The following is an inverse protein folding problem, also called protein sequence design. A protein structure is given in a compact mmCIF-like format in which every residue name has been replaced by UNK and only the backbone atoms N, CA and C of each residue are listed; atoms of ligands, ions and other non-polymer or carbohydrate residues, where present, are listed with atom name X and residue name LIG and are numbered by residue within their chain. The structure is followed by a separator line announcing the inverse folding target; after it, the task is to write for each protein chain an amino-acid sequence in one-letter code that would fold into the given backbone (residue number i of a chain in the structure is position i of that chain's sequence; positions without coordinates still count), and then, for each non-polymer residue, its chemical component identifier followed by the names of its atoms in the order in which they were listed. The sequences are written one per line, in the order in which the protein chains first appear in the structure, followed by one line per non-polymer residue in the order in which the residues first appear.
data_IF_834532242115
#
_entry.id   IF_834532242115
#
_cell.length_a   1.000
_cell.length_b   1.000
_cell.length_c   1.000
_cell.angle_alpha   90.00
_cell.angle_beta   90.00
_cell.angle_gamma   90.00
#
_symmetry.space_group_name_H-M   'P 1'
#
loop_
_entity.id
_entity.type
_entity.pdbx_description
1 polymer ?
#
# COMPACT_ATOMS: atom_id res chain seq x y z
N UNK A 1 46.98 -17.55 -53.55
CA UNK A 1 47.10 -17.19 -54.66
C UNK A 1 46.55 -16.22 -55.37
N UNK A 2 46.57 -14.96 -55.58
CA UNK A 2 45.87 -14.22 -56.27
C UNK A 2 44.65 -13.17 -55.31
N UNK A 3 45.68 -11.84 -54.70
CA UNK A 3 44.60 -11.16 -54.53
C UNK A 3 43.98 -10.33 -55.89
N UNK A 4 42.75 -10.27 -55.91
CA UNK A 4 41.51 -9.28 -56.56
C UNK A 4 41.97 -7.91 -55.69
N UNK A 5 42.48 -6.60 -56.22
CA UNK A 5 42.33 -5.15 -55.74
C UNK A 5 41.00 -4.71 -56.56
N UNK A 6 39.63 -3.97 -55.86
CA UNK A 6 39.01 -3.51 -56.03
C UNK A 6 38.93 -1.65 -55.88
N UNK A 7 39.13 -1.15 -56.69
CA UNK A 7 39.15 0.24 -56.83
C UNK A 7 38.37 0.66 -57.03
N UNK A 8 37.34 1.55 -55.98
CA UNK A 8 36.24 2.23 -55.88
C UNK A 8 36.69 3.60 -55.75
N UNK A 9 36.29 4.50 -57.23
CA UNK A 9 36.23 6.11 -57.12
C UNK A 9 34.64 6.76 -56.25
N UNK A 10 35.62 7.91 -55.58
CA UNK A 10 34.59 8.54 -54.84
C UNK A 10 34.21 9.52 -56.22
N UNK A 11 32.88 9.94 -56.38
CA UNK A 11 32.08 11.35 -56.68
C UNK A 11 31.33 11.36 -55.57
N UNK A 12 32.43 12.95 -55.57
CA UNK A 12 31.77 14.48 -54.68
C UNK A 12 30.97 14.77 -55.79
N UNK A 13 29.53 14.98 -55.01
CA UNK A 13 27.91 15.33 -55.23
C UNK A 13 27.93 16.05 -53.90
N UNK A 14 28.12 17.53 -54.14
CA UNK A 14 28.01 18.84 -53.14
C UNK A 14 26.25 18.63 -52.49
N UNK A 15 25.91 18.48 -51.54
CA UNK A 15 24.39 18.95 -50.88
C UNK A 15 24.49 20.23 -50.18
N UNK A 16 23.66 21.09 -50.63
CA UNK A 16 23.28 22.39 -49.68
C UNK A 16 22.74 22.14 -48.67
N UNK A 17 23.39 22.51 -47.54
CA UNK A 17 22.73 22.12 -46.07
C UNK A 17 21.23 23.45 -46.08
N UNK A 18 20.34 22.97 -46.44
CA UNK A 18 19.28 23.21 -45.37
C UNK A 18 19.02 22.93 -44.31
N UNK A 19 19.51 24.10 -43.43
CA UNK A 19 18.84 24.11 -42.31
C UNK A 19 17.92 23.92 -41.68
N UNK A 20 16.71 23.12 -41.39
CA UNK A 20 16.20 22.55 -40.58
C UNK A 20 16.06 22.47 -39.57
N UNK A 21 15.53 23.77 -38.94
CA UNK A 21 14.89 24.20 -37.03
C UNK A 21 14.35 22.87 -36.66
N UNK A 22 14.93 21.52 -36.28
CA UNK A 22 14.21 20.81 -35.42
C UNK A 22 13.73 21.59 -34.36
N UNK A 23 12.45 21.68 -34.16
CA UNK A 23 11.43 22.08 -33.31
C UNK A 23 12.01 20.52 -31.75
N UNK A 24 12.82 21.13 -30.93
CA UNK A 24 13.06 20.45 -29.53
C UNK A 24 11.34 19.66 -29.42
N UNK A 25 10.93 18.57 -29.32
CA UNK A 25 10.19 18.29 -28.68
C UNK A 25 10.41 18.84 -26.73
N UNK A 26 9.80 19.60 -26.75
CA UNK A 26 9.89 19.10 -24.90
C UNK A 26 9.96 18.11 -24.56
N UNK A 27 10.87 17.18 -23.76
CA UNK A 27 10.78 15.99 -23.37
C UNK A 27 9.87 16.24 -21.87
N UNK A 28 8.68 15.81 -22.16
CA UNK A 28 8.12 15.89 -20.62
C UNK A 28 9.06 16.02 -19.53
N UNK A 29 8.49 17.43 -18.36
CA UNK A 29 9.13 17.10 -16.90
C UNK A 29 9.27 15.71 -16.33
N UNK A 30 10.24 15.39 -16.14
CA UNK A 30 10.09 13.55 -15.48
C UNK A 30 9.81 13.84 -14.47
N UNK A 31 9.32 14.96 -13.81
CA UNK A 31 8.83 15.00 -12.65
C UNK A 31 7.33 15.85 -12.09
N UNK A 32 6.79 15.80 -13.57
CA UNK A 32 5.59 17.07 -13.08
C UNK A 32 4.40 15.93 -12.64
N UNK A 33 3.71 16.97 -11.36
CA UNK A 33 2.95 16.49 -10.61
C UNK A 33 1.57 16.55 -11.55
N UNK A 34 1.06 15.72 -12.00
CA UNK A 34 0.08 15.68 -12.92
C UNK A 34 -1.67 15.28 -12.13
N UNK A 35 -2.69 15.99 -12.21
CA UNK A 35 -3.87 16.00 -11.53
C UNK A 35 -4.19 14.68 -11.99
N UNK A 36 -5.00 13.69 -11.50
CA UNK A 36 -5.52 12.71 -11.98
C UNK A 36 -6.86 12.21 -11.16
N UNK A 37 -7.70 12.13 -12.61
CA UNK A 37 -9.32 11.89 -12.25
C UNK A 37 -10.11 10.04 -12.60
N UNK A 38 -10.68 9.22 -11.72
CA UNK A 38 -11.34 7.78 -11.72
C UNK A 38 -11.68 7.39 -12.90
N UNK A 39 -11.52 7.03 -13.56
CA UNK A 39 -12.20 7.09 -14.85
C UNK A 39 -12.56 5.91 -15.60
N UNK A 40 -13.21 4.80 -14.97
CA UNK A 40 -13.30 3.35 -15.29
C UNK A 40 -14.26 3.33 -16.63
N UNK A 41 -13.48 2.67 -17.85
CA UNK A 41 -13.95 2.51 -18.69
C UNK A 41 -15.87 1.45 -18.40
N UNK A 42 -16.29 1.97 -18.68
CA UNK A 42 -18.02 1.15 -19.32
C UNK A 42 -17.66 -0.39 -19.47
N UNK A 43 -16.69 -0.44 -20.21
CA UNK A 43 -16.03 -1.93 -20.68
C UNK A 43 -15.38 -2.63 -19.78
N UNK A 44 -15.32 -2.03 -18.98
CA UNK A 44 -14.64 -2.91 -17.86
C UNK A 44 -15.43 -3.63 -17.02
N UNK A 45 -16.39 -3.16 -16.82
CA UNK A 45 -17.73 -2.71 -15.52
C UNK A 45 -18.61 -4.04 -16.05
N UNK A 46 -19.02 -4.01 -18.32
CA UNK A 46 -19.54 -4.79 -18.16
C UNK A 46 -18.74 -6.30 -18.29
N UNK A 47 -17.37 -6.06 -19.02
CA UNK A 47 -16.63 -7.46 -18.24
C UNK A 47 -16.90 -8.27 -17.19
N UNK A 48 -16.70 -7.21 -16.11
CA UNK A 48 -16.83 -7.60 -14.50
C UNK A 48 -18.11 -7.97 -14.41
N UNK A 49 -19.47 -7.78 -14.98
CA UNK A 49 -20.82 -8.39 -14.86
C UNK A 49 -20.43 -9.49 -15.03
N UNK A 50 -20.30 -9.65 -17.24
CA UNK A 50 -20.00 -10.97 -17.21
C UNK A 50 -19.76 -11.96 -16.71
N UNK A 51 -18.70 -11.85 -16.15
CA UNK A 51 -17.81 -13.00 -14.80
C UNK A 51 -18.51 -13.40 -13.58
N UNK A 52 -19.17 -11.67 -13.35
CA UNK A 52 -20.17 -12.37 -11.81
C UNK A 52 -21.02 -13.21 -12.63
N UNK A 53 -21.57 -12.98 -13.44
CA UNK A 53 -22.81 -13.71 -13.76
C UNK A 53 -22.55 -15.12 -14.47
N UNK A 54 -21.15 -15.55 -14.98
CA UNK A 54 -20.46 -16.50 -15.50
C UNK A 54 -20.05 -17.65 -14.11
N UNK A 55 -19.94 -17.02 -13.11
CA UNK A 55 -19.47 -17.68 -11.84
C UNK A 55 -19.56 -19.16 -11.57
N UNK A 56 -18.59 -20.19 -11.47
CA UNK A 56 -18.60 -21.78 -11.56
C UNK A 56 -18.38 -21.90 -9.91
N UNK A 57 -19.24 -21.81 -9.39
CA UNK A 57 -18.94 -21.50 -7.92
C UNK A 57 -18.67 -23.49 -7.50
N UNK A 58 -17.69 -23.88 -6.23
CA UNK A 58 -17.28 -24.33 -5.78
C UNK A 58 -18.39 -25.29 -4.96
N UNK A 59 -18.49 -26.43 -4.48
CA UNK A 59 -19.08 -26.93 -3.61
C UNK A 59 -18.41 -26.54 -2.70
N UNK A 60 -18.97 -26.99 -1.29
CA UNK A 60 -18.35 -26.71 0.49
C UNK A 60 -19.07 -27.83 0.85
N UNK A 61 -17.94 -28.18 1.85
CA UNK A 61 -18.91 -29.38 3.26
C UNK A 61 -19.66 -28.84 4.02
N UNK A 62 -21.23 -29.45 4.35
CA UNK A 62 -21.97 -28.73 5.53
C UNK A 62 -21.25 -28.42 6.86
N UNK A 63 -22.00 -26.99 7.26
CA UNK A 63 -21.18 -26.83 8.58
C UNK A 63 -19.59 -26.53 8.80
N UNK A 64 -18.92 -26.46 7.87
CA UNK A 64 -17.94 -25.87 7.87
C UNK A 64 -17.69 -24.54 7.82
N UNK A 65 -18.26 -23.56 6.96
CA UNK A 65 -18.55 -22.28 7.19
C UNK A 65 -16.68 -21.99 6.31
N UNK A 66 -16.43 -20.87 7.57
CA UNK A 66 -14.63 -20.37 7.10
C UNK A 66 -14.01 -21.01 7.50
N UNK A 67 -14.25 -22.46 8.40
CA UNK A 67 -13.41 -23.46 8.72
C UNK A 67 -11.98 -23.64 7.74
N UNK A 68 -12.30 -23.55 7.11
CA UNK A 68 -11.75 -24.30 5.67
C UNK A 68 -11.18 -22.78 4.20
N UNK A 69 -11.41 -21.91 4.37
CA UNK A 69 -11.37 -20.55 4.12
C UNK A 69 -12.47 -19.42 3.73
N UNK A 70 -12.82 -19.02 2.69
CA UNK A 70 -13.54 -18.25 2.39
C UNK A 70 -15.45 -19.14 2.55
N UNK A 71 -16.23 -18.60 3.12
CA UNK A 71 -17.43 -19.04 3.42
C UNK A 71 -17.94 -19.28 2.12
N UNK A 72 -18.45 -20.24 0.96
CA UNK A 72 -18.90 -20.11 -0.20
C UNK A 72 -20.65 -19.74 -0.19
N UNK A 73 -21.41 -19.00 0.83
CA UNK A 73 -22.45 -18.80 1.37
C UNK A 73 -22.06 -17.71 1.34
N UNK A 74 -21.49 -17.53 2.01
CA UNK A 74 -21.05 -15.64 2.17
C UNK A 74 -20.44 -14.51 0.50
N UNK A 75 -19.45 -15.73 0.51
CA UNK A 75 -19.42 -14.80 -0.49
C UNK A 75 -19.95 -15.00 -1.80
N UNK A 76 -21.14 -15.81 -2.08
CA UNK A 76 -22.01 -16.00 -2.85
C UNK A 76 -23.25 -14.64 -2.78
N UNK A 77 -23.24 -14.42 -1.58
CA UNK A 77 -24.50 -13.15 -1.09
C UNK A 77 -23.93 -12.35 -1.54
N UNK A 78 -22.02 -11.53 -1.02
CA UNK A 78 -21.67 -10.69 -1.57
C UNK A 78 -21.32 -10.43 -3.49
N UNK A 79 -21.24 -11.48 -3.86
CA UNK A 79 -21.02 -11.56 -5.37
C UNK A 79 -22.63 -11.18 -6.15
N UNK A 80 -23.75 -11.48 -5.55
CA UNK A 80 -24.87 -11.12 -5.67
C UNK A 80 -25.10 -9.65 -5.23
N UNK A 81 -24.71 -9.44 -4.25
CA UNK A 81 -24.74 -7.24 -3.65
C UNK A 81 -23.90 -6.71 -4.88
N UNK A 82 -22.89 -7.46 -5.36
CA UNK A 82 -21.81 -7.03 -6.20
C UNK A 82 -22.43 -6.30 -7.61
N UNK A 83 -23.06 -7.62 -8.22
CA UNK A 83 -23.80 -7.74 -9.20
C UNK A 83 -24.71 -6.88 -9.76
N UNK A 84 -25.34 -6.71 -8.37
CA UNK A 84 -26.89 -6.11 -8.91
C UNK A 84 -27.46 -5.07 -7.71
N UNK A 85 -26.52 -4.44 -6.67
CA UNK A 85 -26.99 -3.34 -5.75
C UNK A 85 -25.74 -2.24 -5.63
N UNK A 86 -24.70 -2.99 -5.90
CA UNK A 86 -22.97 -2.17 -5.47
C UNK A 86 -22.84 -1.28 -6.74
N UNK A 87 -22.67 0.76 -6.91
CA UNK A 87 -22.64 1.37 -7.66
C UNK A 87 -21.37 1.95 -7.60
N UNK A 88 -20.48 0.69 -8.65
CA UNK A 88 -19.21 1.38 -9.05
C UNK A 88 -19.27 2.88 -9.05
N UNK A 89 -20.17 3.86 -9.89
CA UNK A 89 -20.35 5.21 -10.03
C UNK A 89 -20.51 6.38 -8.88
N UNK A 90 -21.10 5.71 -8.41
CA UNK A 90 -21.27 6.32 -6.66
C UNK A 90 -20.15 6.74 -6.22
N UNK A 91 -19.18 4.95 -6.21
CA UNK A 91 -17.71 5.26 -5.15
C UNK A 91 -16.55 5.94 -6.02
N UNK A 92 -17.28 6.03 -7.16
CA UNK A 92 -15.73 6.26 -8.24
C UNK A 92 -16.01 7.84 -7.91
N UNK A 93 -17.32 8.40 -8.14
CA UNK A 93 -17.59 9.93 -7.59
C UNK A 93 -17.09 10.22 -6.14
N UNK A 94 -17.39 9.74 -5.09
CA UNK A 94 -16.80 9.47 -3.77
C UNK A 94 -15.08 9.77 -3.94
N UNK A 95 -14.78 8.77 -4.50
CA UNK A 95 -12.73 8.83 -4.58
C UNK A 95 -12.46 9.85 -5.24
N UNK A 96 -13.44 10.35 -6.24
CA UNK A 96 -13.02 11.64 -7.19
C UNK A 96 -13.56 13.04 -5.87
N UNK A 97 -13.85 12.82 -4.45
CA UNK A 97 -13.95 14.08 -3.98
C UNK A 97 -12.81 14.21 -3.13
N UNK A 98 -11.78 13.30 -3.52
CA UNK A 98 -10.56 14.03 -3.07
C UNK A 98 -9.61 14.61 -4.11
N UNK A 99 -8.38 14.97 -3.79
CA UNK A 99 -7.25 15.09 -4.95
C UNK A 99 -6.78 14.24 -5.47
N UNK A 100 -7.31 13.93 -6.70
CA UNK A 100 -5.81 12.69 -6.85
C UNK A 100 -4.76 13.45 -7.81
N UNK A 101 -3.70 12.76 -7.87
CA UNK A 101 -2.54 12.80 -9.27
C UNK A 101 -1.65 11.72 -9.32
N UNK A 102 -1.24 12.04 -10.16
CA UNK A 102 0.20 10.72 -10.66
C UNK A 102 1.65 12.02 -10.66
N UNK A 103 2.62 11.55 -10.13
CA UNK A 103 4.05 11.76 -10.32
C UNK A 103 4.86 10.76 -11.09
N UNK A 104 5.72 11.06 -11.86
CA UNK A 104 6.75 10.05 -12.33
C UNK A 104 8.06 10.04 -11.31
N UNK A 105 8.32 8.78 -10.95
CA UNK A 105 9.07 9.04 -10.34
C UNK A 105 9.85 7.56 -10.63
N UNK A 106 11.39 7.30 -11.08
CA UNK A 106 12.41 6.56 -11.62
C UNK A 106 11.75 5.56 -13.07
N UNK A 107 10.92 6.76 -13.60
CA UNK A 107 9.82 6.05 -15.00
C UNK A 107 9.25 5.23 -14.09
N UNK A 108 8.65 5.43 -13.27
CA UNK A 108 7.22 4.80 -13.04
C UNK A 108 6.26 6.17 -12.19
N UNK A 109 4.81 5.86 -12.86
CA UNK A 109 3.88 6.61 -12.70
C UNK A 109 3.33 6.32 -10.58
N UNK A 110 3.69 6.69 -9.93
CA UNK A 110 3.02 6.74 -8.34
C UNK A 110 2.07 7.64 -8.58
N UNK A 111 0.44 6.92 -8.50
CA UNK A 111 -0.22 7.43 -7.92
C UNK A 111 -0.45 7.87 -6.26
N UNK A 112 -1.28 9.05 -6.21
CA UNK A 112 -1.51 9.86 -4.58
C UNK A 112 -2.56 10.50 -4.43
N UNK A 113 -3.42 10.31 -3.65
CA UNK A 113 -4.02 11.68 -2.88
C UNK A 113 -3.00 12.54 -2.21
N UNK A 114 -3.55 13.80 -2.61
CA UNK A 114 -2.61 14.82 -1.55
C UNK A 114 -3.81 15.63 -1.15
N UNK A 115 -4.00 15.90 -0.23
CA UNK A 115 -4.62 16.65 0.69
C UNK A 115 -4.26 17.56 1.56
N UNK A 116 -4.49 19.05 1.60
CA UNK A 116 -3.60 20.13 2.46
C UNK A 116 -4.40 20.56 3.34
N UNK A 117 -3.87 21.21 5.09
CA UNK A 117 -4.23 21.48 5.59
C UNK A 117 -4.55 23.13 5.29
N UNK A 118 -5.29 23.51 5.46
CA UNK A 118 -5.19 24.91 5.55
C UNK A 118 -4.16 25.90 6.40
N UNK A 119 -3.72 25.22 7.80
CA UNK A 119 -2.66 25.62 8.14
C UNK A 119 -1.41 25.64 7.56
N UNK A 120 -0.46 26.59 7.13
CA UNK A 120 0.66 26.91 6.29
C UNK A 120 1.72 25.72 7.05
N UNK A 121 1.68 26.19 8.58
CA UNK A 121 2.78 25.25 9.36
C UNK A 121 2.77 23.59 9.35
N UNK A 122 1.85 23.15 8.72
CA UNK A 122 0.93 21.64 9.04
C UNK A 122 2.06 20.46 8.28
N UNK A 123 1.91 20.08 8.94
CA UNK A 123 3.41 18.49 9.15
C UNK A 123 3.10 18.11 7.69
N UNK A 124 3.95 17.91 6.37
CA UNK A 124 3.89 16.67 5.66
C UNK A 124 3.93 15.67 6.12
N UNK A 125 2.69 14.89 5.77
CA UNK A 125 3.25 13.32 6.39
C UNK A 125 2.56 12.58 4.89
N UNK A 126 3.14 11.06 4.94
CA UNK A 126 2.93 10.02 4.06
C UNK A 126 2.63 8.88 4.90
N UNK A 127 1.18 8.89 3.97
CA UNK A 127 1.01 7.54 4.71
C UNK A 127 0.54 6.29 3.53
N UNK A 128 1.13 4.91 4.22
CA UNK A 128 1.35 4.16 3.23
C UNK A 128 0.60 2.45 3.49
N UNK A 129 -0.48 1.90 2.79
CA UNK A 129 -1.12 0.83 2.58
C UNK A 129 0.02 -0.31 2.65
N UNK A 130 -1.02 -1.66 3.06
CA UNK A 130 -0.72 -2.82 2.86
C UNK A 130 -1.31 -3.65 2.26
N UNK A 131 -1.22 -4.81 2.04
CA UNK A 131 -1.83 -5.75 1.67
C UNK A 131 -2.87 -6.99 2.62
N UNK A 132 -3.77 -6.96 1.99
CA UNK A 132 -4.80 -6.39 0.78
C UNK A 132 -5.60 -5.51 0.83
N UNK A 133 -5.05 -4.30 1.37
CA UNK A 133 -5.76 -3.29 1.20
C UNK A 133 -5.38 -2.13 0.17
N UNK A 134 -5.84 -1.36 -0.02
CA UNK A 134 -5.34 -0.39 -1.16
C UNK A 134 -5.29 1.28 -0.19
N UNK A 135 -5.11 2.20 -0.77
CA UNK A 135 -5.09 3.50 -0.55
C UNK A 135 -6.30 3.98 0.42
N UNK A 136 -7.47 3.89 -0.18
CA UNK A 136 -8.78 3.71 0.72
C UNK A 136 -8.93 3.50 1.87
N UNK A 137 -7.83 2.71 2.09
CA UNK A 137 -7.50 2.44 4.01
C UNK A 137 -7.30 3.60 4.63
N UNK A 138 -7.08 4.52 4.19
CA UNK A 138 -6.47 6.13 4.64
C UNK A 138 -7.18 6.84 4.55
N UNK A 139 -8.04 6.95 3.56
CA UNK A 139 -9.48 8.11 3.07
C UNK A 139 -9.31 8.82 4.30
N UNK A 140 -10.73 8.08 5.19
CA UNK A 140 -10.74 8.49 6.63
C UNK A 140 -10.01 8.81 7.28
N UNK A 141 -8.65 8.84 7.35
CA UNK A 141 -8.02 9.27 8.37
C UNK A 141 -7.46 10.96 7.64
N UNK A 142 -7.44 10.69 6.44
CA UNK A 142 -7.37 12.35 6.28
C UNK A 142 -7.40 13.72 6.47
N UNK A 143 -9.54 13.92 6.48
CA UNK A 143 -10.14 15.32 7.05
C UNK A 143 -9.58 15.21 8.80
N UNK A 144 -9.38 13.92 9.53
CA UNK A 144 -8.81 13.90 11.07
C UNK A 144 -7.46 14.52 10.85
N UNK A 145 -6.63 14.52 10.24
CA UNK A 145 -5.24 14.76 10.04
C UNK A 145 -5.51 16.22 9.57
N UNK A 146 -6.14 16.67 8.47
CA UNK A 146 -5.83 17.76 7.95
C UNK A 146 -6.52 19.26 8.48
N UNK A 147 -7.75 18.78 9.25
CA UNK A 147 -8.59 19.86 9.55
C UNK A 147 -9.11 19.23 10.81
N UNK A 148 -7.94 19.04 11.87
CA UNK A 148 -8.44 18.58 13.18
C UNK A 148 -9.26 19.21 14.26
N UNK A 149 -9.34 20.64 13.89
CA UNK A 149 -9.93 22.07 14.57
C UNK A 149 -11.78 21.67 14.34
N UNK A 150 -11.97 20.80 13.52
CA UNK A 150 -13.24 20.07 12.35
C UNK A 150 -13.83 18.98 12.96
N UNK A 151 -13.08 18.24 13.61
CA UNK A 151 -13.06 17.05 14.61
C UNK A 151 -13.23 16.93 16.02
N UNK A 152 -12.86 18.30 16.53
CA UNK A 152 -12.74 18.19 18.10
C UNK A 152 -11.48 18.87 18.99
N UNK A 153 -10.22 18.34 18.11
CA UNK A 153 -8.49 19.05 17.84
C UNK A 153 -8.39 19.93 17.82
N UNK A 154 -8.69 21.23 18.28
CA UNK A 154 -8.39 22.31 17.89
C UNK A 154 -6.80 22.71 18.15
N UNK A 155 -6.13 21.95 19.02
CA UNK A 155 -4.93 22.33 19.80
C UNK A 155 -4.47 20.78 19.16
N UNK A 156 -4.81 20.09 18.50
CA UNK A 156 -3.63 19.13 17.79
C UNK A 156 -3.22 19.83 16.46
N UNK A 157 -1.42 19.23 16.27
CA UNK A 157 -1.49 19.25 14.98
C UNK A 157 -1.79 19.03 14.02
N UNK A 158 -1.85 19.57 12.97
CA UNK A 158 -2.32 19.57 11.48
C UNK A 158 -1.18 18.93 10.51
N UNK A 159 -1.68 18.09 9.02
CA UNK A 159 -0.72 17.70 8.55
C UNK A 159 -0.98 17.93 6.96
N UNK A 160 -0.34 17.94 5.72
CA UNK A 160 -0.22 17.84 4.93
C UNK A 160 -0.62 16.41 4.25
N UNK A 161 -1.48 15.70 3.86
CA UNK A 161 -1.02 14.33 3.80
C UNK A 161 -1.08 14.19 2.29
N UNK A 162 -0.13 12.97 2.14
CA UNK A 162 -0.10 11.95 0.64
C UNK A 162 -0.29 10.46 1.11
N UNK A 163 -1.29 10.49 0.82
CA UNK A 163 -1.97 8.71 0.60
C UNK A 163 -1.62 8.28 -0.65
N UNK A 164 -0.47 7.61 -0.74
CA UNK A 164 0.46 6.83 -1.90
C UNK A 164 -0.34 5.61 -2.43
N UNK A 165 -0.61 4.86 -3.28
CA UNK A 165 -0.47 3.48 -3.60
C UNK A 165 0.71 3.18 -3.83
N UNK A 166 0.75 2.21 -3.16
CA UNK A 166 2.20 1.13 -3.35
C UNK A 166 2.34 1.00 -5.07
N UNK A 167 3.71 0.90 -5.31
CA UNK A 167 4.26 0.30 -6.86
C UNK A 167 3.17 -1.14 -7.09
N UNK A 168 2.45 -1.12 -8.45
CA UNK A 168 2.04 -2.59 -8.68
C UNK A 168 0.53 -2.53 -7.82
N UNK A 169 -0.20 -1.37 -7.04
CA UNK A 169 -1.38 -1.53 -6.42
C UNK A 169 -2.41 -0.17 -6.92
N UNK A 170 -3.41 -0.04 -7.08
CA UNK A 170 -4.36 0.99 -7.27
C UNK A 170 -4.14 1.38 -8.53
N UNK A 171 -3.75 3.04 -8.79
CA UNK A 171 -3.48 3.29 -9.94
C UNK A 171 -1.81 3.98 -10.11
N UNK A 172 -0.94 3.16 -9.06
CA UNK A 172 0.32 2.89 -9.34
C UNK A 172 1.12 2.10 -10.54
N UNK A 173 1.56 2.60 -11.49
CA UNK A 173 2.58 1.41 -12.33
C UNK A 173 2.77 -0.02 -11.65
N UNK A 174 2.45 -0.68 -12.75
CA UNK A 174 3.19 -1.90 -12.19
C UNK A 174 4.35 -2.24 -12.56
N UNK A 175 5.79 -2.29 -11.64
CA UNK A 175 7.11 -2.29 -11.97
C UNK A 175 7.55 -3.56 -12.98
N UNK A 176 7.96 -3.17 -14.27
CA UNK A 176 8.33 -3.72 -15.24
C UNK A 176 9.47 -4.84 -14.99
N UNK A 177 10.57 -4.67 -13.75
CA UNK A 177 11.39 -5.07 -13.55
C UNK A 177 11.21 -6.25 -12.04
N UNK A 178 12.28 -7.31 -11.68
CA UNK A 178 12.22 -8.22 -10.72
C UNK A 178 12.99 -7.31 -9.90
N UNK A 179 12.62 -7.97 -8.41
CA UNK A 179 13.36 -7.53 -7.54
C UNK A 179 12.81 -5.90 -7.03
N UNK A 180 11.96 -5.33 -6.93
CA UNK A 180 11.24 -4.76 -6.60
C UNK A 180 10.36 -4.35 -5.36
N UNK A 181 11.17 -4.59 -4.22
CA UNK A 181 11.11 -4.83 -3.05
C UNK A 181 10.93 -3.55 -1.79
N UNK A 182 10.65 -3.77 -0.99
CA UNK A 182 10.89 -2.72 0.28
C UNK A 182 11.88 -1.91 -0.25
N UNK A 183 13.16 -2.08 -0.48
CA UNK A 183 14.27 -0.96 -0.45
C UNK A 183 14.01 -0.09 -1.75
N UNK A 184 13.42 -0.54 -2.67
CA UNK A 184 12.65 -0.31 -4.31
C UNK A 184 11.69 0.87 -4.05
N UNK A 185 10.65 0.52 -3.06
CA UNK A 185 9.51 1.15 -3.03
C UNK A 185 9.64 2.57 -2.12
N UNK A 186 10.43 1.90 -1.01
CA UNK A 186 10.80 3.03 -0.41
C UNK A 186 11.41 4.38 -0.93
N UNK A 187 12.51 3.88 -1.72
CA UNK A 187 13.29 4.73 -2.78
C UNK A 187 12.31 5.71 -3.47
N UNK A 188 11.51 4.62 -4.25
CA UNK A 188 10.07 5.56 -4.62
C UNK A 188 9.39 6.53 -4.30
N UNK A 189 9.14 6.16 -3.17
CA UNK A 189 8.15 7.40 -2.14
C UNK A 189 9.15 8.23 -1.36
N UNK A 190 10.47 7.80 -1.32
CA UNK A 190 11.49 8.96 -1.12
C UNK A 190 11.24 10.26 -2.40
N UNK A 191 11.51 9.40 -3.34
CA UNK A 191 11.44 10.71 -4.80
C UNK A 191 9.90 11.20 -5.09
N UNK A 192 8.77 10.48 -4.43
CA UNK A 192 7.36 11.35 -4.57
C UNK A 192 7.71 12.16 -3.59
N UNK A 193 8.20 12.21 -2.23
CA UNK A 193 7.94 13.32 -1.25
C UNK A 193 9.02 14.27 -1.53
N UNK A 194 9.93 14.31 -1.51
CA UNK A 194 11.07 15.02 -1.76
C UNK A 194 11.60 15.81 -3.15
N UNK A 195 11.16 14.54 -4.58
CA UNK A 195 12.17 15.18 -5.44
C UNK A 195 10.46 15.77 -6.90
N UNK A 196 9.32 15.01 -6.50
CA UNK A 196 8.61 15.36 -6.79
C UNK A 196 7.52 16.70 -6.09
N UNK A 197 7.06 16.22 -4.79
CA UNK A 197 6.40 17.24 -3.96
C UNK A 197 7.31 18.38 -3.31
N UNK A 198 8.41 18.28 -3.09
CA UNK A 198 9.35 19.23 -3.23
C UNK A 198 9.52 19.20 -1.33
N UNK A 199 9.32 18.46 -0.69
CA UNK A 199 9.23 18.26 1.11
C UNK A 199 10.80 18.14 1.35
N UNK A 200 11.00 19.10 1.87
CA UNK A 200 12.67 18.95 2.29
C UNK A 200 12.79 17.79 3.58
N UNK A 201 11.52 17.81 4.77
CA UNK A 201 11.22 17.10 5.58
C UNK A 201 9.77 16.23 6.19
N UNK A 202 9.69 15.26 6.24
CA UNK A 202 8.02 15.05 6.47
C UNK A 202 8.11 13.81 6.95
N UNK A 203 6.80 13.67 8.01
CA UNK A 203 6.39 12.64 8.51
C UNK A 203 6.32 11.50 7.48
N UNK A 204 6.62 10.32 8.20
CA UNK A 204 5.83 8.59 7.53
C UNK A 204 4.85 7.91 8.53
N UNK A 205 3.72 7.31 7.83
CA UNK A 205 3.46 6.58 8.59
C UNK A 205 2.62 5.41 7.76
N UNK A 206 2.91 3.79 8.18
CA UNK A 206 2.95 2.50 7.22
C UNK A 206 2.19 1.64 8.62
N UNK A 207 1.42 0.86 7.99
CA UNK A 207 1.36 -0.80 8.16
C UNK A 207 1.20 -1.75 7.32
N UNK A 208 1.76 -3.29 7.77
CA UNK A 208 2.07 -3.82 7.10
C UNK A 208 2.85 -3.62 6.71
N UNK A 209 3.01 -4.16 4.71
CA UNK A 209 3.99 -3.71 3.98
C UNK A 209 3.83 -2.17 3.91
N UNK A 210 3.35 -1.19 3.88
CA UNK A 210 3.59 0.02 4.15
C UNK A 210 4.54 0.14 5.33
N UNK A 211 4.36 -0.09 6.30
CA UNK A 211 5.09 0.10 7.67
C UNK A 211 6.69 -1.09 7.20
N UNK A 212 7.13 -1.44 6.76
CA UNK A 212 8.31 -1.96 5.92
C UNK A 212 8.51 -1.23 4.87
N UNK A 213 7.85 -0.77 4.19
CA UNK A 213 8.61 0.49 3.35
C UNK A 213 8.91 1.80 4.19
N UNK A 214 8.21 2.56 4.57
CA UNK A 214 8.69 3.59 5.47
C UNK A 214 9.79 3.48 6.79
N UNK A 215 9.68 2.36 7.01
CA UNK A 215 11.14 1.71 8.14
C UNK A 215 12.18 1.98 6.90
N UNK A 216 12.08 1.42 5.72
CA UNK A 216 13.21 1.68 4.74
C UNK A 216 13.93 2.83 4.52
N UNK A 217 12.76 4.04 4.21
CA UNK A 217 12.75 5.18 4.19
C UNK A 217 13.87 6.38 5.26
N UNK A 218 13.01 5.62 6.53
CA UNK A 218 13.98 5.98 7.69
C UNK A 218 15.38 5.83 8.03
N UNK A 219 15.71 4.91 7.02
CA UNK A 219 17.01 4.17 7.22
C UNK A 219 17.84 4.72 5.94
N UNK A 220 17.40 4.95 5.08
CA UNK A 220 18.06 5.77 3.78
C UNK A 220 18.34 7.13 4.09
N UNK A 221 17.13 7.66 4.24
CA UNK A 221 17.39 9.25 4.15
C UNK A 221 16.58 9.76 5.54
N UNK A 222 17.27 10.07 7.16
CA UNK A 222 17.05 9.83 8.15
C UNK A 222 17.35 11.65 8.21
N UNK A 223 17.64 12.01 7.44
CA UNK A 223 17.61 13.98 7.93
C UNK A 223 16.43 14.31 7.16
N UNK A 224 15.65 13.80 6.12
CA UNK A 224 14.58 14.16 5.67
C UNK A 224 13.16 13.66 6.59
N UNK A 225 13.29 12.34 7.27
CA UNK A 225 11.92 11.43 7.69
C UNK A 225 12.45 12.34 9.18
N UNK A 226 11.18 13.12 10.02
CA UNK A 226 11.38 13.71 11.12
C UNK A 226 10.84 12.65 11.86
N UNK A 227 9.77 11.66 11.53
CA UNK A 227 9.51 10.42 12.30
C UNK A 227 8.70 9.44 11.52
N UNK A 228 8.75 8.17 12.31
CA UNK A 228 7.91 7.17 11.66
C UNK A 228 6.71 6.74 12.75
N UNK A 229 5.67 6.49 12.21
CA UNK A 229 4.47 6.29 12.87
C UNK A 229 3.93 4.74 12.51
N UNK A 230 3.95 3.88 12.94
CA UNK A 230 4.08 2.25 12.56
C UNK A 230 2.46 1.66 13.32
N UNK A 231 1.86 0.83 12.69
CA UNK A 231 1.31 -0.49 13.39
C UNK A 231 1.97 -2.07 13.07
N UNK A 232 2.21 -2.49 14.32
CA UNK A 232 2.31 -3.13 13.98
C UNK A 232 4.40 -3.78 14.02
N UNK A 233 5.32 -4.41 14.28
CA UNK A 233 6.40 -4.58 13.69
C UNK A 233 6.75 -6.14 13.08
N UNK A 234 5.93 -6.38 12.01
CA UNK A 234 5.62 -7.41 11.21
C UNK A 234 6.49 -7.92 10.47
N UNK A 235 6.78 -9.17 10.48
CA UNK A 235 7.87 -9.56 10.18
C UNK A 235 9.71 -8.94 10.10
N UNK A 236 10.15 -8.64 11.31
CA UNK A 236 11.16 -7.83 11.54
C UNK A 236 11.47 -8.30 13.07
N UNK A 237 12.73 -8.79 12.50
CA UNK A 237 13.52 -10.04 13.82
C UNK A 237 13.61 -9.16 14.69
N UNK A 238 14.19 -9.09 15.84
CA UNK A 238 14.10 -8.22 17.22
C UNK A 238 15.77 -8.84 17.57
N UNK A 239 16.37 -9.24 16.48
CA UNK A 239 18.39 -9.48 16.75
C UNK A 239 18.05 -10.76 17.29
N UNK A 240 19.36 -10.46 17.83
CA UNK A 240 20.05 -12.05 19.10
C UNK A 240 19.87 -12.26 20.42
N UNK A 241 19.64 -13.25 20.87
CA UNK A 241 19.54 -13.35 22.39
C UNK A 241 20.60 -12.75 23.24
N UNK A 242 20.56 -12.71 24.62
CA UNK A 242 19.15 -12.95 25.53
C UNK A 242 17.79 -12.62 25.11
N UNK A 243 17.06 -12.92 25.47
CA UNK A 243 15.45 -12.39 25.20
C UNK A 243 14.98 -12.17 26.58
N UNK A 244 14.23 -10.78 26.77
CA UNK A 244 12.95 -11.19 28.18
C UNK A 244 11.97 -12.41 28.14
N UNK A 245 11.19 -12.53 28.90
CA UNK A 245 10.15 -13.15 29.20
C UNK A 245 8.67 -13.01 28.39
N UNK A 246 8.65 -11.78 28.17
CA UNK A 246 7.78 -10.92 27.42
C UNK A 246 8.41 -11.56 25.66
N UNK A 247 9.41 -10.80 25.13
CA UNK A 247 9.95 -11.00 24.11
C UNK A 247 10.03 -12.68 23.60
N UNK A 248 10.10 -13.66 24.73
CA UNK A 248 9.96 -15.01 24.35
C UNK A 248 8.57 -15.40 23.74
N UNK A 249 7.53 -14.75 25.00
CA UNK A 249 6.21 -14.86 24.72
C UNK A 249 5.79 -14.15 23.45
N UNK A 250 6.13 -13.17 22.89
CA UNK A 250 6.16 -12.65 21.50
C UNK A 250 6.32 -13.71 20.54
N UNK A 251 7.38 -14.02 20.34
CA UNK A 251 7.90 -15.43 19.72
C UNK A 251 7.23 -16.49 19.95
N UNK A 252 7.04 -16.61 20.77
CA UNK A 252 6.05 -18.13 20.48
C UNK A 252 4.80 -17.99 19.75
N UNK A 253 3.85 -16.60 20.52
CA UNK A 253 2.95 -16.20 19.87
C UNK A 253 2.74 -15.96 18.11
N UNK A 254 3.81 -15.02 17.55
CA UNK A 254 4.10 -15.35 15.91
C UNK A 254 4.43 -16.51 15.80
N UNK A 255 4.92 -17.73 16.26
CA UNK A 255 4.68 -18.94 16.13
C UNK A 255 3.41 -19.64 15.46
N UNK A 256 2.79 -19.49 16.49
CA UNK A 256 1.72 -19.98 16.54
C UNK A 256 0.55 -19.36 15.60
N UNK A 257 0.87 -18.47 15.35
CA UNK A 257 -0.07 -17.49 13.53
C UNK A 257 0.60 -18.48 12.65
N UNK A 258 1.57 -18.96 12.95
CA UNK A 258 2.25 -19.98 11.31
C UNK A 258 1.12 -20.68 9.95
N UNK A 259 0.61 -21.25 10.99
CA UNK A 259 -0.77 -21.76 9.54
C UNK A 259 -0.99 -21.04 9.15
N UNK A 260 -1.32 -19.76 9.76
CA UNK A 260 -2.55 -19.41 9.07
C UNK A 260 -1.19 -17.76 8.04
N UNK A 261 -0.40 -17.96 7.63
CA UNK A 261 1.06 -17.54 7.06
C UNK A 261 0.92 -18.44 5.69
N UNK A 262 0.38 -19.39 5.66
CA UNK A 262 0.23 -20.32 4.11
C UNK A 262 -0.38 -18.97 3.09
N UNK A 263 -0.71 -18.02 2.31
CA UNK A 263 -1.04 -17.57 1.61
C UNK A 263 0.50 -16.71 1.54
N UNK A 264 1.14 -16.16 2.33
CA UNK A 264 2.34 -15.11 2.29
C UNK A 264 2.99 -16.36 1.99
N UNK A 265 3.14 -17.65 1.76
CA UNK A 265 4.39 -18.46 1.52
C UNK A 265 4.20 -18.95 -0.15
N UNK A 266 2.91 -18.65 -0.18
CA UNK A 266 2.31 -19.03 -1.92
C UNK A 266 2.56 -17.53 -2.63
N UNK A 267 2.80 -16.23 -1.97
CA UNK A 267 3.10 -15.42 -2.36
C UNK A 267 4.67 -15.08 -2.66
N UNK A 268 5.57 -15.45 -1.43
CA UNK A 268 6.63 -15.10 -1.83
C UNK A 268 7.35 -16.55 -2.21
N UNK A 269 6.42 -17.44 -2.64
CA UNK A 269 7.13 -18.43 -3.71
C UNK A 269 6.80 -18.80 -5.30
N UNK A 270 5.67 -18.53 -5.36
CA UNK A 270 5.05 -18.94 -6.27
C UNK A 270 3.70 -17.88 -7.01
N UNK A 271 4.02 -16.63 -6.98
CA UNK A 271 2.74 -15.81 -6.87
C UNK A 271 1.63 -16.14 -8.28
N UNK A 272 3.02 -15.98 -9.60
CA UNK A 272 2.33 -16.19 -10.57
C UNK A 272 1.48 -17.20 -11.01
N UNK A 273 1.71 -18.36 -10.03
CA UNK A 273 0.69 -19.60 -9.95
C UNK A 273 -1.03 -18.96 -10.11
N UNK A 274 -1.07 -18.02 -8.66
CA UNK A 274 -1.90 -17.71 -8.27
C UNK A 274 -2.29 -16.33 -8.95
N UNK A 275 -1.47 -15.73 -9.59
CA UNK A 275 -2.14 -14.62 -9.92
C UNK A 275 -2.92 -14.57 -11.29
N UNK A 276 -3.15 -15.84 -12.29
CA UNK A 276 -4.16 -16.60 -13.01
C UNK A 276 -5.15 -16.86 -13.17
N UNK A 277 -5.76 -16.88 -11.82
CA UNK A 277 -6.68 -17.13 -10.80
C UNK A 277 -7.44 -16.14 -10.13
N UNK A 278 -7.08 -14.53 -9.89
CA UNK A 278 -7.21 -13.78 -9.29
C UNK A 278 -7.55 -12.36 -9.54
N UNK A 279 -6.69 -12.75 -11.14
CA UNK A 279 -6.75 -11.83 -12.43
C UNK A 279 -8.41 -11.96 -13.35
N UNK A 280 -8.74 -13.34 -13.63
CA UNK A 280 -9.33 -13.90 -14.38
C UNK A 280 -10.99 -14.10 -13.45
N UNK A 281 -11.38 -13.97 -11.76
CA UNK A 281 -11.67 -14.38 -11.06
C UNK A 281 -12.80 -13.26 -10.14
N UNK A 282 -13.98 -12.56 -10.53
CA UNK A 282 -14.04 -11.80 -9.54
C UNK A 282 -14.21 -12.22 -8.02
N UNK A 283 -14.96 -13.10 -8.55
CA UNK A 283 -15.33 -14.48 -7.26
C UNK A 283 -13.99 -14.76 -6.23
N UNK A 284 -13.14 -15.24 -7.13
CA UNK A 284 -11.87 -15.75 -6.89
C UNK A 284 -10.87 -14.87 -5.87
N UNK A 285 -10.85 -13.43 -6.52
CA UNK A 285 -10.20 -12.20 -6.07
C UNK A 285 -11.51 -11.74 -4.67
N UNK A 286 -12.34 -11.97 -4.28
CA UNK A 286 -13.16 -11.39 -3.52
C UNK A 286 -12.83 -12.68 -2.33
N UNK A 287 -13.19 -13.82 -2.56
CA UNK A 287 -12.86 -15.40 -1.83
C UNK A 287 -11.19 -14.72 -1.31
N UNK A 288 -10.44 -14.78 -1.96
CA UNK A 288 -8.84 -14.31 -1.20
C UNK A 288 -8.15 -13.17 -0.64
N UNK A 289 -9.54 -12.43 -0.91
CA UNK A 289 -9.30 -10.89 0.25
C UNK A 289 -10.13 -10.86 1.28
N UNK A 290 -11.59 -10.88 1.11
CA UNK A 290 -12.68 -11.01 2.40
C UNK A 290 -11.94 -11.90 3.48
N UNK A 291 -11.90 -13.14 2.86
CA UNK A 291 -11.13 -14.04 4.12
C UNK A 291 -10.36 -13.41 5.07
N UNK A 292 -9.29 -12.63 4.26
CA UNK A 292 -8.31 -11.60 5.05
C UNK A 292 -8.94 -10.77 5.65
N UNK A 293 -10.01 -9.74 5.60
CA UNK A 293 -10.47 -9.03 6.17
C UNK A 293 -11.23 -9.48 7.71
N UNK A 294 -11.64 -10.39 7.15
CA UNK A 294 -12.50 -11.08 8.32
C UNK A 294 -12.00 -11.76 9.53
N UNK A 295 -10.47 -12.42 9.17
CA UNK A 295 -9.28 -12.91 10.10
C UNK A 295 -8.81 -12.32 10.33
N UNK A 296 -8.27 -11.02 10.11
CA UNK A 296 -7.20 -10.12 10.89
C UNK A 296 -8.12 -9.42 11.42
N UNK A 297 -9.61 -8.57 11.12
CA UNK A 297 -9.63 -7.08 11.71
C UNK A 297 -10.41 -7.45 13.05
N UNK A 298 -10.71 -7.07 13.86
CA UNK A 298 -11.51 -6.67 15.42
C UNK A 298 -13.29 -7.15 14.72
N UNK A 299 -13.43 -8.03 13.99
CA UNK A 299 -15.13 -7.98 13.78
C UNK A 299 -15.87 -9.53 14.29
N UNK A 300 -15.60 -10.11 15.48
CA UNK A 300 -15.86 -11.55 16.19
C UNK A 300 -16.75 -12.32 14.98
N UNK A 301 -15.78 -12.54 13.89
CA UNK A 301 -16.42 -13.47 13.13
C UNK A 301 -17.45 -13.21 11.98
N UNK A 302 -17.91 -11.89 12.14
CA UNK A 302 -18.67 -11.13 11.43
C UNK A 302 -18.11 -9.78 10.60
N UNK A 303 -17.81 -10.18 9.13
CA UNK A 303 -16.55 -8.79 8.65
C UNK A 303 -17.50 -7.70 8.30
N UNK A 304 -18.96 -7.95 8.18
CA UNK A 304 -19.90 -6.40 8.19
C UNK A 304 -20.33 -5.80 9.01
N UNK A 305 -20.14 -6.19 10.71
CA UNK A 305 -19.58 -5.51 11.87
C UNK A 305 -19.13 -4.33 12.13
N UNK A 306 -17.58 -4.47 10.95
CA UNK A 306 -16.46 -3.58 11.00
C UNK A 306 -16.70 -3.19 9.86
N UNK A 307 -16.93 -3.57 8.16
CA UNK A 307 -16.62 -2.95 6.98
C UNK A 307 -18.35 -3.48 6.08
N UNK A 308 -18.87 -2.23 5.48
CA UNK A 308 -20.09 -2.65 4.51
C UNK A 308 -19.20 -3.15 3.60
N UNK A 309 -20.68 -3.66 2.67
CA UNK A 309 -20.19 -4.75 1.41
C UNK A 309 -19.79 -3.48 0.63
N UNK A 310 -20.15 -2.27 0.50
CA UNK A 310 -19.69 -1.33 -0.25
C UNK A 310 -18.04 -0.93 -0.43
N UNK A 311 -17.86 -0.82 1.03
CA UNK A 311 -16.42 -0.70 1.51
C UNK A 311 -15.43 -2.09 0.87
N UNK A 312 -15.99 -3.07 1.51
CA UNK A 312 -15.03 -4.62 0.62
C UNK A 312 -14.88 -4.23 -0.68
N UNK A 313 -16.04 -4.16 -1.31
CA UNK A 313 -16.17 -4.29 -2.65
C UNK A 313 -15.24 -3.33 -3.40
N UNK A 314 -15.23 -1.80 -3.00
CA UNK A 314 -14.75 -1.23 -3.61
C UNK A 314 -12.91 -1.11 -3.45
N UNK A 315 -12.70 -1.45 -1.97
CA UNK A 315 -11.02 -2.40 -2.07
C UNK A 315 -11.13 -3.18 -3.27
N UNK A 316 -11.79 -4.11 -3.19
CA UNK A 316 -11.61 -5.48 -4.93
C UNK A 316 -11.96 -4.54 -5.93
N UNK A 317 -12.43 -3.74 -6.31
CA UNK A 317 -12.72 -3.27 -7.30
C UNK A 317 -11.29 -2.31 -7.75
N UNK A 318 -10.67 -1.71 -6.89
CA UNK A 318 -9.57 -1.19 -7.39
C UNK A 318 -8.78 -2.10 -7.32
N UNK A 319 -8.37 -3.31 -7.33
CA UNK A 319 -7.47 -4.26 -7.40
C UNK A 319 -8.36 -4.44 -9.02
N UNK A 320 -9.49 -4.71 -9.03
CA UNK A 320 -9.82 -5.53 -10.17
C UNK A 320 -10.17 -4.57 -11.77
N UNK A 321 -10.20 -3.33 -11.81
CA UNK A 321 -10.68 -2.68 -12.56
C UNK A 321 -8.89 -2.26 -12.86
N UNK A 322 -7.99 -2.04 -12.16
CA UNK A 322 -6.41 -2.01 -12.59
C UNK A 322 -5.96 -2.82 -12.89
N UNK A 323 -6.23 -4.43 -12.40
CA UNK A 323 -5.99 -5.46 -12.88
C UNK A 323 -4.70 -5.80 -12.13
N UNK A 324 -4.11 -4.84 -10.48
CA UNK A 324 -2.92 -5.01 -10.02
C UNK A 324 -3.17 -6.74 -8.91
N UNK A 325 -4.36 -7.00 -8.71
CA UNK A 325 -3.98 -8.41 -7.97
C UNK A 325 -2.78 -9.16 -8.40
N UNK A 326 -2.55 -9.24 -9.47
CA UNK A 326 -1.23 -10.21 -9.57
C UNK A 326 -0.12 -9.03 -9.37
N UNK A 327 0.29 -8.56 -9.72
CA UNK A 327 1.17 -7.60 -9.32
C UNK A 327 1.60 -7.31 -7.39
N UNK A 328 0.24 -7.45 -6.69
CA UNK A 328 0.25 -7.25 -5.50
C UNK A 328 0.59 -8.42 -4.78
N UNK A 329 0.47 -9.48 -4.95
CA UNK A 329 1.13 -10.78 -4.87
C UNK A 329 2.48 -11.08 -4.88
N UNK A 330 2.65 -10.47 -6.47
CA UNK A 330 4.06 -10.98 -6.79
C UNK A 330 5.09 -10.18 -5.91
N UNK A 331 4.88 -8.83 -5.47
CA UNK A 331 5.30 -8.06 -4.49
C UNK A 331 6.13 -9.19 -2.78
N UNK A 332 5.51 -9.96 -2.67
CA UNK A 332 5.87 -10.56 -1.75
C UNK A 332 7.24 -11.45 -1.98
N UNK A 333 6.76 -11.76 -3.23
CA UNK A 333 8.07 -12.59 -3.78
C UNK A 333 8.92 -11.93 -4.16
N UNK A 334 9.30 -10.46 -4.45
CA UNK A 334 10.40 -9.50 -4.34
C UNK A 334 11.10 -9.19 -2.93
N UNK A 335 9.94 -8.96 -2.00
CA UNK A 335 10.49 -8.76 -0.47
C UNK A 335 11.78 -9.82 -0.05
N UNK A 336 11.79 -10.39 -0.32
CA UNK A 336 12.02 -11.74 0.43
C UNK A 336 13.49 -12.10 -0.74
N UNK A 337 13.69 -11.23 -1.78
CA UNK A 337 14.59 -11.18 -2.77
C UNK A 337 15.71 -10.08 -2.58
N UNK A 338 15.28 -9.07 -2.30
CA UNK A 338 15.70 -7.87 -2.80
C UNK A 338 16.33 -7.19 -1.18
N UNK A 339 17.82 -6.60 -1.70
CA UNK A 339 17.94 -6.95 -0.38
C UNK A 339 17.80 -5.29 0.04
N UNK A 340 17.74 -5.49 1.42
CA UNK A 340 16.99 -4.16 2.16
C UNK A 340 18.08 -3.56 3.23
N UNK A 341 18.03 -2.72 3.22
CA UNK A 341 18.92 -1.50 4.21
C UNK A 341 18.31 -2.28 6.05
N UNK A 342 19.79 -2.62 6.34
CA UNK A 342 19.64 -3.30 7.50
C UNK A 342 19.96 -2.42 8.65
N UNK A 343 19.54 -2.16 10.13
CA UNK A 343 19.88 -1.09 11.28
C UNK A 343 19.00 -0.99 12.00
N UNK A 344 19.29 -0.21 12.91
CA UNK A 344 18.56 0.24 13.88
C UNK A 344 17.74 1.56 13.39
N UNK A 345 16.71 2.15 13.58
CA UNK A 345 16.19 3.48 13.11
C UNK A 345 16.26 4.30 14.05
N UNK A 346 17.03 5.37 13.29
CA UNK A 346 17.74 6.68 14.72
C UNK A 346 16.88 7.60 14.50
N UNK A 347 15.98 7.70 13.83
CA UNK A 347 14.72 8.92 13.59
C UNK A 347 13.81 8.31 14.87
N UNK A 348 12.59 9.07 15.56
CA UNK A 348 12.00 8.67 16.26
C UNK A 348 10.96 7.88 15.89
N UNK A 349 10.39 6.92 16.80
CA UNK A 349 9.27 6.20 16.49
C UNK A 349 7.91 6.36 17.39
N UNK A 350 7.04 6.04 16.67
CA UNK A 350 5.78 5.97 17.55
C UNK A 350 5.16 4.65 16.99
N UNK A 351 5.36 3.93 17.77
CA UNK A 351 4.10 2.64 17.33
C UNK A 351 2.46 3.05 18.21
N UNK A 352 1.90 2.74 17.32
CA UNK A 352 0.37 2.43 17.50
C UNK A 352 0.21 0.71 17.56
N UNK A 353 -0.26 -0.03 18.43
CA UNK A 353 -0.19 -1.56 18.14
C UNK A 353 -1.62 -1.86 18.85
N UNK A 354 -2.08 -3.35 18.48
CA UNK A 354 -3.45 -3.74 18.75
C UNK A 354 -3.45 -5.30 19.35
N UNK A 355 -4.23 -5.80 19.96
CA UNK A 355 -4.21 -6.61 20.37
C UNK A 355 -5.13 -7.44 19.78
N UNK A 356 -5.91 -7.31 19.20
CA UNK A 356 -6.81 -7.66 17.79
C UNK A 356 -6.67 -8.39 16.44
N UNK A 357 -5.42 -7.86 16.35
CA UNK A 357 -5.00 -8.18 15.01
C UNK A 357 -4.44 -9.84 14.98
N UNK A 358 -4.45 -10.52 13.72
CA UNK A 358 -3.83 -12.02 13.89
C UNK A 358 -2.65 -11.89 14.22
N UNK A 359 -1.77 -10.83 13.78
CA UNK A 359 -0.49 -10.98 14.66
C UNK A 359 -0.43 -10.35 15.99
N UNK A 360 0.15 -11.07 17.04
CA UNK A 360 0.44 -10.15 18.27
C UNK A 360 1.23 -9.27 18.44
N UNK A 361 0.71 -8.44 19.02
CA UNK A 361 1.30 -7.60 19.74
C UNK A 361 3.14 -7.56 19.95
N UNK A 362 3.69 -6.65 19.63
CA UNK A 362 5.19 -6.75 20.21
C UNK A 362 5.74 -6.30 21.68
N UNK A 363 6.00 -6.28 22.44
CA UNK A 363 6.18 -6.04 23.67
C UNK A 363 7.22 -4.53 23.07
N UNK A 364 7.34 -3.39 23.74
CA UNK A 364 8.35 -2.14 23.78
C UNK A 364 9.87 -2.73 23.72
N UNK A 365 9.99 -3.18 24.67
CA UNK A 365 11.85 -4.06 24.46
C UNK A 365 11.79 -4.73 23.16
N UNK A 366 10.94 -5.22 22.46
CA UNK A 366 11.50 -5.90 21.05
C UNK A 366 11.65 -4.27 20.26
N UNK A 367 10.54 -3.92 20.01
CA UNK A 367 10.74 -2.50 19.38
C UNK A 367 11.91 -1.60 19.68
N UNK A 368 12.56 -2.03 21.04
CA UNK A 368 13.88 -1.66 21.45
C UNK A 368 14.63 -1.44 20.51
N UNK A 369 15.47 -2.72 20.10
CA UNK A 369 15.69 -3.37 19.23
C UNK A 369 16.45 -2.88 18.36
N UNK A 370 14.61 -2.60 17.36
CA UNK A 370 14.80 -2.17 16.02
C UNK A 370 14.89 -0.45 15.75
N UNK A 371 14.21 0.16 16.69
CA UNK A 371 13.83 1.61 16.82
C UNK A 371 14.44 2.61 17.96
N UNK A 372 14.47 3.45 18.03
CA UNK A 372 14.71 4.85 18.87
C UNK A 372 13.17 4.98 19.35
N UNK A 373 12.39 4.20 19.92
CA UNK A 373 11.24 4.14 20.42
C UNK A 373 10.81 5.28 20.91
N UNK A 374 10.01 6.47 20.53
CA UNK A 374 9.74 7.83 21.79
C UNK A 374 8.20 7.36 21.82
N UNK A 375 7.40 6.73 21.62
CA UNK A 375 5.47 6.34 21.42
C UNK A 375 5.52 4.46 21.40
N UNK A 376 4.56 4.21 22.67
CA UNK A 376 4.62 2.59 22.34
C UNK A 376 3.18 2.44 23.06
N UNK A 377 2.46 2.69 22.43
CA UNK A 377 0.87 2.44 22.64
C UNK A 377 0.30 1.10 21.93
N UNK A 378 -0.51 0.86 23.15
CA UNK A 378 -1.26 -0.64 22.25
C UNK A 378 -2.94 -0.65 22.65
N UNK A 379 -3.58 -0.66 22.03
CA UNK A 379 -5.28 -0.79 22.10
C UNK A 379 -5.87 -2.08 22.16
N UNK A 380 -6.91 -2.55 22.79
CA UNK A 380 -7.56 -3.23 22.32
C UNK A 380 -8.98 -3.28 21.64
N UNK A 381 -9.07 -2.58 20.95
CA UNK A 381 -10.06 -2.06 19.99
C UNK A 381 -9.23 -2.05 18.55
N UNK A 382 -10.23 -2.61 17.73
CA UNK A 382 -9.64 -2.58 15.82
C UNK A 382 -8.26 -3.75 15.99
N UNK A 383 -8.28 -4.36 14.70
CA UNK A 383 -7.58 -5.28 14.25
C UNK A 383 -6.40 -4.73 12.83
N UNK A 384 -6.30 -4.90 12.19
CA UNK A 384 -4.91 -5.51 11.06
C UNK A 384 -5.14 -3.72 10.39
N UNK A 385 -6.12 -3.88 10.19
CA UNK A 385 -6.59 -2.40 9.30
C UNK A 385 -7.29 -1.39 9.98
N UNK A 386 -6.05 -1.07 11.13
CA UNK A 386 -6.57 -0.03 12.53
C UNK A 386 -7.03 1.42 11.58
N UNK A 387 -6.13 1.86 10.46
CA UNK A 387 -6.51 3.15 9.87
C UNK A 387 -8.00 3.01 9.33
N UNK A 388 -8.43 2.09 9.35
CA UNK A 388 -10.27 1.79 8.75
C UNK A 388 -10.63 1.58 9.78
N UNK A 389 -10.24 0.62 10.79
CA UNK A 389 -11.54 -0.38 11.77
C UNK A 389 -11.37 1.25 12.93
N UNK A 390 -10.35 2.17 13.17
CA UNK A 390 -10.76 2.95 13.95
C UNK A 390 -9.91 4.29 14.06
N UNK A 391 -10.38 4.90 13.07
CA UNK A 391 -9.49 6.21 11.86
C UNK A 391 -8.99 7.32 12.93
N UNK A 392 -10.26 7.54 14.10
CA UNK A 392 -9.99 8.64 15.22
C UNK A 392 -9.21 8.59 16.22
N UNK A 393 -8.70 7.18 16.42
CA UNK A 393 -7.96 6.44 17.34
C UNK A 393 -6.52 6.88 16.61
N UNK A 394 -6.10 6.29 15.64
CA UNK A 394 -5.16 6.60 14.96
C UNK A 394 -4.60 8.07 14.60
N UNK A 395 -5.67 8.73 14.36
CA UNK A 395 -5.65 10.27 14.28
C UNK A 395 -4.84 10.78 15.33
N UNK A 396 -5.55 10.56 16.79
CA UNK A 396 -4.83 10.76 17.63
C UNK A 396 -3.41 10.99 18.23
N UNK A 397 -3.43 9.33 18.22
CA UNK A 397 -2.05 8.85 18.20
C UNK A 397 -0.91 9.58 17.43
N UNK A 398 -1.11 9.55 16.08
CA UNK A 398 0.08 10.12 15.29
C UNK A 398 0.07 11.92 15.43
N UNK A 399 -1.20 12.17 15.86
CA UNK A 399 -1.28 14.00 15.92
C UNK A 399 -0.57 13.93 17.26
N UNK A 400 -0.67 12.98 18.68
CA UNK A 400 0.57 13.24 20.28
C UNK A 400 2.16 12.81 19.74
N UNK A 401 2.46 11.90 18.91
CA UNK A 401 3.53 11.43 18.49
C UNK A 401 4.42 12.72 18.12
N UNK A 402 3.79 13.11 16.75
CA UNK A 402 4.51 13.75 15.92
C UNK A 402 4.13 15.71 16.21
N UNK A 403 3.22 15.72 17.41
CA UNK A 403 3.32 16.91 17.95
C UNK A 403 4.23 16.69 19.51
N UNK A 404 5.13 15.87 19.72
CA UNK A 404 5.98 15.52 21.18
C UNK A 404 7.20 15.77 20.35
N UNK A 405 7.69 15.12 19.03
CA UNK A 405 9.36 15.20 18.49
C UNK A 405 9.83 16.74 18.01
N UNK A 406 10.96 17.04 18.08
CA UNK A 406 11.42 18.02 17.35
C UNK A 406 11.20 17.57 15.56
N UNK A 407 10.57 19.08 14.74
CA UNK A 407 10.29 19.32 13.52
C UNK A 407 11.33 19.40 12.88
#
# INVERSE_FOLDING_TARGET
MRYATLTIIFALAGLTVGGSVRAQSEQPDERAVEPFTIDVPEAVLDDLNERLDRTRWPDQLPGTGWAQGADTAYIRELAEYWRNDYDWRAEEARLNSFEHFHANVDGLRVHFVHERSDNPDAVPVLLLHGWPSTFVQMLDLIPLLTSPGEHGLPESPSFHVVAASLPGYGFSDIPDRTLFGFASSARLMIGLMHDALGYERYGVRGSDIGGAVVRQMALMNPEQVIGVHLTGVIGLGGGEPPYTEAEEAYIAASEAIEPELAYARLHMSKPQTLAHSLNDSPVGLAAWIVEKFRAWSDVNGDVESRYTKDELLTNLMLYWVTGTAPASVRTYYDFVREPSVTGWVEVPVGMLDTTKDLFPAAPREWGERLFNVHSWNVTDVGGHFLEWEEPELVARDMQEFFGSIER
#
